data_IF_398414289371
#
_entry.id   IF_398414289371
#
_cell.length_a   1.000
_cell.length_b   1.000
_cell.length_c   1.000
_cell.angle_alpha   90.00
_cell.angle_beta   90.00
_cell.angle_gamma   90.00
#
_symmetry.space_group_name_H-M   'P 1'
#
loop_
_entity.id
_entity.type
_entity.pdbx_description
1 polymer ?
#
# COMPACT_ATOMS: atom_id res chain seq x y z
N UNK A 1 -36.70 60.81 26.58
CA UNK A 1 -37.75 61.93 25.99
C UNK A 1 -37.56 61.33 23.92
N UNK A 2 -38.12 60.11 23.56
CA UNK A 2 -39.53 60.64 22.72
C UNK A 2 -39.16 62.01 21.54
N UNK A 3 -39.31 61.94 20.09
CA UNK A 3 -40.18 60.90 19.54
C UNK A 3 -39.16 60.94 17.96
N UNK A 4 -39.61 59.82 17.00
CA UNK A 4 -40.53 59.21 16.05
C UNK A 4 -40.89 60.72 14.64
N UNK A 5 -40.32 59.82 13.73
CA UNK A 5 -41.53 59.54 13.02
C UNK A 5 -41.21 59.24 11.23
N UNK A 6 -41.58 58.03 10.87
CA UNK A 6 -41.57 57.88 9.41
C UNK A 6 -42.66 58.88 8.32
N UNK A 7 -43.37 57.99 7.09
CA UNK A 7 -43.20 56.98 6.68
C UNK A 7 -43.16 56.82 4.84
N UNK A 8 -42.94 55.83 4.16
CA UNK A 8 -43.42 55.73 3.19
C UNK A 8 -43.06 54.50 2.08
N UNK A 9 -43.04 54.07 1.71
CA UNK A 9 -43.01 52.66 0.40
C UNK A 9 -44.19 52.79 -0.36
N UNK A 10 -43.89 52.29 -1.81
CA UNK A 10 -44.56 51.61 -2.42
C UNK A 10 -43.80 50.53 -2.97
N UNK A 11 -44.88 49.29 -2.99
CA UNK A 11 -44.13 48.43 -4.19
C UNK A 11 -44.30 48.40 -5.53
N UNK A 12 -44.29 47.74 -6.35
CA UNK A 12 -44.11 46.50 -7.19
C UNK A 12 -43.88 46.36 -8.38
N UNK A 13 -43.69 44.58 -8.53
CA UNK A 13 -43.53 44.12 -9.81
C UNK A 13 -42.29 43.63 -10.55
N UNK A 14 -41.94 42.54 -10.80
CA UNK A 14 -41.01 41.57 -11.59
C UNK A 14 -41.52 41.76 -12.87
N UNK A 15 -40.95 41.08 -14.13
CA UNK A 15 -41.48 39.95 -14.64
C UNK A 15 -41.04 38.67 -14.72
N UNK A 16 -41.25 37.56 -15.01
CA UNK A 16 -40.50 36.23 -15.06
C UNK A 16 -40.64 35.93 -16.53
N UNK A 17 -39.81 34.93 -17.01
CA UNK A 17 -39.76 33.69 -18.13
C UNK A 17 -38.24 33.06 -17.64
N UNK A 18 -38.03 32.02 -17.30
CA UNK A 18 -38.88 30.65 -17.93
C UNK A 18 -38.20 30.23 -19.26
N UNK A 19 -37.16 29.53 -19.23
CA UNK A 19 -37.06 28.08 -19.73
C UNK A 19 -36.59 26.65 -19.78
N UNK A 20 -37.50 25.74 -19.24
CA UNK A 20 -37.13 24.72 -18.90
C UNK A 20 -36.48 23.87 -20.30
N UNK A 21 -35.64 23.43 -19.49
CA UNK A 21 -35.21 22.08 -20.44
C UNK A 21 -34.33 20.97 -19.40
N UNK A 22 -35.53 19.73 -19.54
CA UNK A 22 -35.42 18.63 -18.99
C UNK A 22 -34.13 17.76 -19.61
N UNK A 23 -33.17 17.21 -19.04
CA UNK A 23 -32.19 15.89 -19.41
C UNK A 23 -32.16 14.75 -18.44
N UNK A 24 -32.80 13.65 -18.54
CA UNK A 24 -32.99 12.18 -17.84
C UNK A 24 -31.35 12.12 -17.73
N UNK A 25 -31.39 10.92 -16.27
CA UNK A 25 -30.26 9.86 -15.77
C UNK A 25 -30.31 8.68 -17.07
N UNK A 26 -28.90 8.34 -17.43
CA UNK A 26 -28.31 7.59 -18.03
C UNK A 26 -26.89 7.10 -17.77
N UNK A 27 -26.56 5.86 -16.90
CA UNK A 27 -25.64 5.11 -16.99
C UNK A 27 -24.59 5.03 -17.27
N UNK A 28 -23.64 4.48 -16.49
CA UNK A 28 -22.15 4.42 -16.32
C UNK A 28 -20.89 4.79 -17.43
N UNK A 29 -19.99 5.06 -16.89
CA UNK A 29 -19.20 5.05 -18.11
C UNK A 29 -17.92 5.01 -17.32
N UNK A 30 -17.54 3.52 -17.26
CA UNK A 30 -16.09 3.23 -16.84
C UNK A 30 -14.96 3.31 -17.86
N UNK A 31 -13.93 4.24 -17.25
CA UNK A 31 -12.61 4.70 -18.06
C UNK A 31 -11.64 3.33 -19.07
N UNK A 32 -12.62 2.51 -19.53
CA UNK A 32 -12.02 1.15 -20.47
C UNK A 32 -10.49 2.03 -21.34
N UNK A 33 -9.21 1.17 -20.90
CA UNK A 33 -8.06 1.25 -21.52
C UNK A 33 -8.65 0.66 -23.02
N UNK A 34 -8.49 1.20 -24.40
CA UNK A 34 -9.14 0.56 -25.74
C UNK A 34 -7.65 0.54 -26.31
N UNK A 35 -7.38 -0.59 -26.46
CA UNK A 35 -6.74 -1.27 -27.21
C UNK A 35 -6.69 -1.45 -28.87
N UNK A 36 -6.60 -0.65 -29.42
CA UNK A 36 -6.51 -0.14 -31.06
C UNK A 36 -5.04 -1.21 -31.45
N UNK A 37 -5.64 -1.95 -32.34
CA UNK A 37 -4.62 -2.49 -33.58
C UNK A 37 -4.24 -2.42 -34.75
N UNK A 38 -3.02 -2.22 -34.83
CA UNK A 38 -2.77 -1.29 -36.20
C UNK A 38 -2.93 -1.61 -37.06
N UNK A 39 -3.10 -1.15 -38.32
CA UNK A 39 -3.75 -2.31 -39.45
C UNK A 39 -2.68 -2.55 -40.71
N UNK A 40 -2.88 -3.67 -41.35
CA UNK A 40 -2.28 -4.80 -42.10
C UNK A 40 -1.32 -3.66 -43.43
N UNK A 41 -0.34 -3.71 -43.06
CA UNK A 41 0.39 -3.55 -43.75
C UNK A 41 1.29 -4.71 -45.74
N UNK A 42 1.09 -3.83 -47.09
CA UNK A 42 0.90 -4.85 -47.93
C UNK A 42 2.37 -5.40 -47.93
N UNK A 43 2.68 -7.11 -48.84
CA UNK A 43 3.61 -7.55 -49.09
C UNK A 43 4.46 -6.93 -50.22
N UNK A 44 5.66 -7.48 -49.87
CA UNK A 44 6.81 -6.85 -51.54
C UNK A 44 7.45 -8.74 -51.38
N UNK A 45 8.10 -9.27 -52.55
CA UNK A 45 8.08 -10.49 -52.96
C UNK A 45 9.95 -10.47 -53.09
N UNK A 46 10.45 -11.61 -53.06
CA UNK A 46 11.22 -11.84 -53.69
C UNK A 46 12.65 -12.27 -52.89
N UNK A 47 13.33 -13.81 -52.40
CA UNK A 47 13.55 -14.56 -53.49
C UNK A 47 14.55 -15.51 -52.85
N UNK A 48 14.28 -16.62 -53.17
CA UNK A 48 14.76 -17.86 -52.67
C UNK A 48 15.58 -18.75 -53.64
N UNK A 49 16.89 -19.59 -53.11
CA UNK A 49 16.60 -20.49 -53.57
C UNK A 49 17.20 -22.13 -52.13
N UNK A 50 17.38 -23.39 -52.69
CA UNK A 50 16.87 -24.19 -53.04
C UNK A 50 16.98 -25.40 -52.29
N UNK A 51 16.25 -26.58 -52.76
CA UNK A 51 16.30 -28.10 -52.17
C UNK A 51 17.33 -28.50 -52.34
N UNK A 52 17.69 -29.74 -51.31
CA UNK A 52 18.02 -30.72 -51.60
C UNK A 52 17.82 -32.02 -50.73
N UNK A 53 17.74 -32.95 -51.24
CA UNK A 53 16.63 -34.04 -50.92
C UNK A 53 17.40 -35.43 -50.08
N UNK A 54 17.07 -35.66 -49.35
CA UNK A 54 16.84 -37.59 -49.00
C UNK A 54 17.86 -38.12 -48.71
N UNK A 55 18.03 -39.41 -47.79
CA UNK A 55 16.70 -40.01 -47.55
C UNK A 55 16.41 -40.66 -45.82
N UNK A 56 15.04 -40.72 -46.01
CA UNK A 56 14.56 -41.33 -44.91
C UNK A 56 14.78 -42.46 -45.03
N UNK A 57 14.74 -43.80 -43.66
CA UNK A 57 14.38 -44.38 -43.01
C UNK A 57 13.97 -44.75 -41.43
N UNK A 58 12.96 -45.69 -40.83
CA UNK A 58 12.56 -45.49 -39.48
C UNK A 58 12.84 -46.99 -38.84
N UNK A 59 11.82 -47.36 -38.08
CA UNK A 59 12.27 -46.99 -36.12
C UNK A 59 12.54 -48.73 -36.15
N UNK A 60 13.04 -48.75 -34.69
CA UNK A 60 12.84 -49.96 -33.41
C UNK A 60 12.63 -49.84 -32.19
N UNK A 61 11.96 -50.34 -31.45
CA UNK A 61 11.43 -51.04 -30.60
C UNK A 61 10.53 -52.63 -31.02
N UNK A 62 10.47 -53.71 -30.18
CA UNK A 62 10.75 -53.65 -28.99
C UNK A 62 10.85 -54.61 -28.30
N UNK A 63 10.89 -55.24 -27.27
CA UNK A 63 10.65 -56.72 -27.06
C UNK A 63 10.42 -57.28 -25.18
N UNK A 64 9.62 -58.02 -25.14
CA UNK A 64 8.65 -58.39 -23.91
C UNK A 64 9.10 -59.45 -23.19
N UNK A 65 8.34 -59.04 -21.63
CA UNK A 65 8.06 -59.82 -20.84
C UNK A 65 8.03 -61.48 -20.62
N UNK A 66 7.89 -61.99 -19.72
CA UNK A 66 6.27 -61.80 -18.60
C UNK A 66 6.51 -62.60 -17.55
N UNK A 67 5.14 -62.27 -16.58
CA UNK A 67 3.66 -62.74 -16.29
C UNK A 67 4.52 -63.23 -14.73
N UNK A 68 3.09 -63.27 -13.67
CA UNK A 68 1.73 -63.93 -13.49
C UNK A 68 2.12 -63.13 -12.09
N UNK A 69 0.44 -62.56 -11.89
CA UNK A 69 -0.95 -63.30 -11.85
C UNK A 69 -1.54 -63.65 -10.29
N UNK A 70 -2.44 -62.64 -9.66
CA UNK A 70 -3.58 -63.47 -9.15
C UNK A 70 -3.68 -63.17 -7.74
N UNK A 71 -5.14 -62.70 -6.71
CA UNK A 71 -5.63 -63.04 -5.68
C UNK A 71 -5.74 -62.60 -5.03
N UNK A 72 -6.99 -62.15 -4.48
CA UNK A 72 -8.11 -62.41 -4.25
C UNK A 72 -8.17 -62.82 -2.63
N UNK A 73 -9.04 -62.17 -1.80
CA UNK A 73 -9.65 -62.84 -0.66
C UNK A 73 -8.44 -62.49 0.78
N UNK A 74 -9.86 -62.37 2.03
CA UNK A 74 -11.01 -62.77 2.15
C UNK A 74 -10.55 -62.35 3.74
N UNK A 75 -11.98 -61.72 4.09
CA UNK A 75 -12.65 -62.01 5.99
C UNK A 75 -11.84 -61.46 6.91
N UNK A 76 -12.69 -60.35 7.71
CA UNK A 76 -13.85 -60.65 8.48
C UNK A 76 -13.96 -61.91 9.60
N UNK A 77 -13.88 -60.87 10.77
CA UNK A 77 -14.86 -61.21 11.92
C UNK A 77 -14.72 -60.06 13.47
N UNK A 78 -15.89 -59.70 13.16
CA UNK A 78 -16.89 -60.62 15.07
C UNK A 78 -16.41 -59.82 16.16
N UNK A 79 -16.56 -59.01 17.00
CA UNK A 79 -18.12 -58.73 17.54
C UNK A 79 -17.69 -57.74 18.71
N UNK A 80 -18.40 -57.01 19.25
CA UNK A 80 -19.97 -57.19 19.95
C UNK A 80 -20.45 -55.53 20.39
N UNK A 81 -21.72 -55.94 20.58
CA UNK A 81 -22.37 -54.31 21.14
C UNK A 81 -22.81 -54.89 22.84
N UNK A 82 -22.89 -54.14 23.78
CA UNK A 82 -24.38 -53.95 24.66
C UNK A 82 -23.86 -52.72 25.24
N UNK A 83 -25.56 -52.83 25.11
CA UNK A 83 -26.59 -51.39 25.60
C UNK A 83 -26.11 -50.92 27.51
N UNK A 84 -26.66 -49.99 27.73
CA UNK A 84 -27.20 -49.85 29.24
C UNK A 84 -27.77 -48.22 29.05
N UNK A 85 -28.87 -48.05 29.12
CA UNK A 85 -29.68 -46.50 29.56
C UNK A 85 -29.61 -46.33 31.33
N UNK A 86 -29.68 -45.13 31.54
CA UNK A 86 -30.30 -44.67 32.97
C UNK A 86 -30.29 -43.23 32.62
N UNK A 87 -31.36 -42.79 32.73
CA UNK A 87 -32.21 -41.52 32.87
C UNK A 87 -31.92 -40.83 34.18
N UNK A 88 -32.47 -39.68 34.21
CA UNK A 88 -31.57 -38.56 34.76
C UNK A 88 -32.19 -38.04 36.70
N UNK A 89 -31.25 -37.29 36.73
CA UNK A 89 -32.12 -35.82 37.87
C UNK A 89 -32.15 -34.48 37.42
N UNK A 90 -33.32 -34.34 38.29
CA UNK A 90 -33.59 -32.50 37.76
C UNK A 90 -33.09 -31.38 38.99
N UNK A 91 -33.17 -30.12 38.81
CA UNK A 91 -33.08 -28.86 38.97
C UNK A 91 -32.64 -28.22 39.93
N UNK A 92 -31.77 -27.21 39.92
CA UNK A 92 -31.19 -26.51 41.35
C UNK A 92 -29.79 -26.19 41.28
N UNK A 93 -29.07 -24.83 40.82
CA UNK A 93 -29.07 -23.54 41.28
C UNK A 93 -28.29 -22.62 40.70
N UNK A 94 -28.71 -21.42 40.52
CA UNK A 94 -27.72 -20.37 39.96
C UNK A 94 -26.37 -20.08 40.91
N UNK A 95 -25.36 -19.94 40.11
CA UNK A 95 -24.15 -19.73 40.51
C UNK A 95 -23.74 -19.02 39.34
N UNK A 96 -24.09 -17.34 39.56
CA UNK A 96 -23.33 -16.46 38.78
C UNK A 96 -22.13 -15.86 39.21
N UNK A 97 -20.65 -16.37 38.61
CA UNK A 97 -19.70 -16.24 38.73
C UNK A 97 -18.65 -16.74 37.59
N UNK A 98 -18.21 -15.38 36.64
CA UNK A 98 -17.05 -14.64 36.16
C UNK A 98 -16.99 -15.62 35.10
N UNK A 99 -17.07 -15.47 34.03
CA UNK A 99 -16.53 -15.20 32.32
C UNK A 99 -15.24 -14.77 32.66
N UNK A 100 -14.06 -15.74 31.84
CA UNK A 100 -12.49 -14.70 32.32
C UNK A 100 -12.81 -13.85 31.51
N UNK A 101 -12.00 -12.47 31.95
CA UNK A 101 -12.57 -11.24 30.92
C UNK A 101 -11.12 -11.69 29.82
N UNK A 102 -11.29 -10.89 28.67
CA UNK A 102 -10.18 -10.83 27.88
C UNK A 102 -9.76 -11.41 26.71
N UNK A 103 -10.20 -12.20 25.88
CA UNK A 103 -9.29 -12.71 24.91
C UNK A 103 -8.25 -11.29 24.71
N UNK A 104 -6.98 -11.83 24.60
CA UNK A 104 -6.35 -10.59 24.18
C UNK A 104 -6.65 -10.41 22.81
N UNK A 105 -6.91 -9.38 22.41
CA UNK A 105 -7.69 -9.08 20.96
C UNK A 105 -6.37 -9.51 20.01
N UNK A 106 -6.51 -9.79 19.23
CA UNK A 106 -5.46 -10.44 18.09
C UNK A 106 -5.13 -9.32 17.20
N UNK A 107 -3.90 -8.81 17.15
CA UNK A 107 -3.84 -7.36 16.44
C UNK A 107 -3.47 -7.48 15.16
N UNK A 108 -3.89 -6.41 14.39
CA UNK A 108 -4.01 -6.48 12.96
C UNK A 108 -2.40 -6.05 12.31
N UNK A 109 -1.74 -6.78 11.70
CA UNK A 109 -0.29 -6.57 11.28
C UNK A 109 -0.46 -5.82 9.65
N UNK A 110 -1.14 -6.08 8.91
CA UNK A 110 -1.44 -5.74 7.57
C UNK A 110 -2.70 -5.00 6.57
N UNK A 111 -3.75 -6.02 7.05
CA UNK A 111 -5.24 -5.33 6.26
C UNK A 111 -6.09 -5.40 7.34
N UNK A 112 -7.37 -4.71 6.85
CA UNK A 112 -8.60 -4.75 7.58
C UNK A 112 -9.55 -4.84 6.77
N UNK A 113 -10.69 -5.10 6.87
CA UNK A 113 -11.70 -4.92 5.68
C UNK A 113 -12.47 -3.55 6.27
N UNK A 114 -13.46 -3.29 5.50
CA UNK A 114 -14.50 -1.88 5.95
C UNK A 114 -15.25 -2.59 6.94
N UNK A 115 -15.77 -3.62 7.08
CA UNK A 115 -16.74 -4.10 8.04
C UNK A 115 -15.79 -4.66 9.44
N UNK A 116 -14.96 -5.35 9.71
CA UNK A 116 -14.21 -5.30 10.78
C UNK A 116 -13.69 -3.62 11.15
N UNK A 117 -13.04 -2.71 10.44
CA UNK A 117 -13.57 -1.77 10.88
C UNK A 117 -14.30 -0.50 11.68
N UNK A 118 -15.79 -0.99 10.67
CA UNK A 118 -16.79 -0.76 11.59
C UNK A 118 -16.86 -1.14 12.68
N UNK A 119 -17.13 -2.55 12.81
CA UNK A 119 -17.21 -3.01 14.02
C UNK A 119 -16.14 -2.31 15.49
N UNK A 120 -15.05 -1.68 14.94
CA UNK A 120 -13.86 -1.70 15.68
C UNK A 120 -13.27 -0.17 15.80
N UNK A 121 -14.35 0.76 15.43
CA UNK A 121 -14.06 2.18 15.62
C UNK A 121 -13.55 3.09 16.99
N UNK A 122 -13.98 2.52 17.85
CA UNK A 122 -14.18 3.26 19.16
C UNK A 122 -12.91 1.78 19.62
N UNK A 123 -12.16 1.49 19.46
CA UNK A 123 -10.89 0.42 19.58
C UNK A 123 -10.02 0.57 19.14
N UNK A 124 -9.33 1.52 18.33
CA UNK A 124 -8.23 1.63 17.03
C UNK A 124 -8.05 2.96 16.50
N UNK A 125 -7.41 3.31 16.19
CA UNK A 125 -6.67 4.97 15.94
C UNK A 125 -7.01 4.86 14.28
N UNK A 126 -8.19 5.53 14.02
CA UNK A 126 -8.01 5.73 12.71
C UNK A 126 -6.90 6.84 11.77
N UNK A 127 -6.71 6.54 11.28
CA UNK A 127 -5.26 7.61 10.61
C UNK A 127 -5.74 8.15 8.51
N UNK A 128 -5.84 9.19 8.61
CA UNK A 128 -6.16 9.47 7.10
C UNK A 128 -5.07 9.95 6.29
N UNK A 129 -4.49 9.00 5.29
CA UNK A 129 -2.89 9.13 5.17
C UNK A 129 -3.07 9.46 3.27
N UNK A 130 -3.98 10.67 3.21
CA UNK A 130 -4.45 11.03 1.37
C UNK A 130 -3.46 11.49 1.51
N UNK A 131 -2.49 11.31 0.45
CA UNK A 131 -1.85 12.44 -0.68
C UNK A 131 -2.27 12.04 -1.43
N UNK A 132 -1.80 13.26 -2.77
CA UNK A 132 -2.20 13.06 -3.90
C UNK A 132 -0.92 13.46 -4.92
N UNK A 133 -0.81 12.81 -6.15
CA UNK A 133 0.32 13.62 -7.07
C UNK A 133 -0.77 14.79 -7.84
N UNK A 134 0.24 15.87 -7.98
CA UNK A 134 -0.33 16.97 -8.43
C UNK A 134 -1.60 17.36 -9.74
N UNK A 135 -1.13 16.35 -10.45
CA UNK A 135 -2.07 15.97 -11.89
C UNK A 135 -3.46 15.44 -11.57
N UNK A 136 -3.45 14.94 -10.04
CA UNK A 136 -4.94 14.32 -9.92
C UNK A 136 -5.54 15.43 -9.53
N UNK A 137 -5.50 17.09 -9.28
CA UNK A 137 -6.40 17.95 -8.99
C UNK A 137 -7.07 17.65 -7.67
N UNK A 138 -6.47 16.63 -6.82
CA UNK A 138 -7.40 16.90 -5.49
C UNK A 138 -6.55 17.30 -4.64
N UNK A 139 -7.41 17.91 -3.04
CA UNK A 139 -6.84 18.53 -2.19
C UNK A 139 -7.64 17.41 -0.75
N UNK A 140 -6.47 16.80 -0.72
CA UNK A 140 -6.15 15.73 0.28
C UNK A 140 -7.20 16.70 2.31
N UNK A 141 -6.20 17.52 2.22
CA UNK A 141 -7.06 18.08 3.40
C UNK A 141 -8.35 18.49 3.35
N UNK A 142 -8.88 19.21 2.32
CA UNK A 142 -9.82 19.65 2.16
C UNK A 142 -10.89 18.41 2.37
N UNK A 143 -10.58 16.98 1.28
CA UNK A 143 -11.33 16.30 1.74
C UNK A 143 -11.83 15.74 2.78
N UNK A 144 -10.75 15.10 3.52
CA UNK A 144 -10.55 14.59 4.89
C UNK A 144 -11.14 16.09 6.04
N UNK A 145 -11.24 17.44 6.17
CA UNK A 145 -12.28 17.67 6.85
C UNK A 145 -13.12 18.11 6.27
N UNK A 146 -13.52 17.63 5.26
CA UNK A 146 -15.28 18.17 4.20
C UNK A 146 -15.97 16.51 4.97
N UNK A 147 -14.91 14.93 5.38
CA UNK A 147 -15.66 13.70 4.73
C UNK A 147 -14.59 12.89 5.30
N UNK A 148 -14.68 12.44 6.21
CA UNK A 148 -13.26 11.34 6.82
C UNK A 148 -14.44 9.85 7.24
N UNK A 149 -13.72 9.22 7.84
CA UNK A 149 -14.01 8.20 8.64
C UNK A 149 -14.43 8.94 10.13
N UNK A 150 -15.28 7.90 10.52
CA UNK A 150 -15.48 8.47 12.28
C UNK A 150 -13.68 8.01 12.61
N UNK A 151 -13.81 9.61 14.14
CA UNK A 151 -12.52 9.44 14.71
C UNK A 151 -11.12 9.41 13.87
N UNK A 152 -11.41 9.51 12.68
CA UNK A 152 -10.11 9.61 11.96
C UNK A 152 -9.47 11.00 12.16
N UNK A 153 -8.16 10.98 12.00
CA UNK A 153 -7.38 12.09 11.97
C UNK A 153 -6.51 11.92 10.83
N UNK A 154 -6.02 13.10 10.78
CA UNK A 154 -5.23 13.53 9.25
C UNK A 154 -4.00 13.02 9.62
N UNK A 155 -2.95 12.05 9.16
CA UNK A 155 -1.93 11.62 8.71
C UNK A 155 -1.32 12.92 7.76
N UNK A 156 -0.57 13.62 7.94
CA UNK A 156 0.07 14.49 6.69
C UNK A 156 1.67 13.78 6.13
N UNK A 157 1.52 13.21 4.76
CA UNK A 157 2.66 12.64 4.23
C UNK A 157 3.97 13.05 4.27
N UNK A 158 3.63 14.57 3.95
CA UNK A 158 4.27 15.62 3.12
C UNK A 158 4.95 16.33 4.60
N UNK A 159 4.50 16.34 5.84
CA UNK A 159 4.43 17.48 7.04
C UNK A 159 5.34 16.17 7.83
N UNK A 160 5.12 14.92 7.80
CA UNK A 160 5.80 14.13 8.74
C UNK A 160 6.73 13.40 7.74
N UNK A 161 7.84 14.28 7.30
CA UNK A 161 8.59 13.98 6.74
C UNK A 161 9.80 14.31 6.96
N UNK A 162 11.65 14.52 6.28
CA UNK A 162 12.29 15.27 6.68
C UNK A 162 12.27 16.51 6.06
N UNK A 163 12.20 17.30 6.79
CA UNK A 163 12.23 18.76 6.84
C UNK A 163 13.64 19.54 6.23
N UNK A 164 14.58 18.68 6.28
CA UNK A 164 16.19 19.16 5.89
C UNK A 164 16.34 18.39 4.75
N UNK A 165 15.64 17.56 4.23
CA UNK A 165 16.14 17.07 3.11
C UNK A 165 15.55 17.97 1.94
N UNK A 166 15.88 18.06 0.47
CA UNK A 166 15.44 18.39 -0.68
C UNK A 166 15.16 17.29 -1.36
N UNK A 167 14.91 16.13 -0.91
CA UNK A 167 13.88 15.01 -1.93
C UNK A 167 12.41 14.67 -1.10
N UNK A 168 11.55 14.78 -1.77
CA UNK A 168 10.36 14.77 -1.38
C UNK A 168 10.06 13.18 -0.70
N UNK A 169 9.00 13.42 0.92
CA UNK A 169 8.71 12.17 1.53
C UNK A 169 9.80 11.31 2.30
N UNK A 170 10.66 11.92 2.00
CA UNK A 170 11.96 11.27 2.80
C UNK A 170 11.43 10.91 4.37
N UNK A 171 12.37 9.29 4.95
CA UNK A 171 11.79 9.29 6.41
C UNK A 171 12.14 10.60 7.11
N UNK A 172 11.08 10.95 8.55
CA UNK A 172 11.36 12.05 9.12
C UNK A 172 12.65 11.33 10.06
N UNK A 173 13.60 12.21 11.46
CA UNK A 173 13.89 11.23 12.36
C UNK A 173 12.67 10.57 13.08
N UNK A 174 13.48 9.67 14.01
CA UNK A 174 12.67 9.06 15.31
C UNK A 174 11.71 10.04 15.86
N UNK A 175 12.52 11.00 16.27
CA UNK A 175 12.63 12.03 17.16
C UNK A 175 11.17 12.75 16.60
N UNK A 176 10.77 12.96 15.42
CA UNK A 176 9.96 14.09 14.62
C UNK A 176 8.97 12.91 14.67
N UNK A 177 9.21 11.88 13.57
CA UNK A 177 7.77 10.97 13.94
C UNK A 177 6.96 10.11 15.28
N UNK A 178 7.90 10.04 16.24
CA UNK A 178 7.56 10.80 17.60
C UNK A 178 6.52 11.61 17.91
N UNK A 179 7.09 12.66 17.68
CA UNK A 179 6.82 13.70 18.02
C UNK A 179 5.35 13.92 17.11
N UNK A 180 5.22 13.35 15.84
CA UNK A 180 3.77 13.31 14.98
C UNK A 180 2.48 12.33 15.38
N UNK A 181 2.86 11.11 16.18
CA UNK A 181 2.62 10.38 16.95
C UNK A 181 1.53 11.23 18.02
N UNK A 182 2.09 11.49 18.81
CA UNK A 182 1.86 11.99 19.88
C UNK A 182 0.82 13.15 19.77
N UNK A 183 1.19 14.05 18.55
CA UNK A 183 -0.09 15.00 18.06
C UNK A 183 -1.18 14.58 17.49
N UNK A 184 -0.87 13.13 17.10
CA UNK A 184 -2.15 12.30 16.50
C UNK A 184 -2.43 11.70 17.51
N UNK A 185 -2.24 11.70 18.77
CA UNK A 185 -2.75 10.67 20.39
C UNK A 185 -2.81 9.32 19.75
N UNK A 186 -1.74 9.08 19.26
CA UNK A 186 -1.00 7.05 19.14
C UNK A 186 0.02 7.62 19.75
N UNK A 187 0.00 6.24 20.79
CA UNK A 187 0.66 5.10 21.55
C UNK A 187 1.17 4.19 21.05
N UNK A 188 2.13 3.46 21.80
CA UNK A 188 2.69 2.39 21.55
C UNK A 188 2.09 1.42 21.52
N UNK A 189 1.01 1.20 22.40
CA UNK A 189 -0.26 0.55 22.85
C UNK A 189 -1.66 0.09 21.53
N UNK A 190 -1.58 1.32 20.67
CA UNK A 190 -2.80 1.55 20.36
C UNK A 190 -2.40 0.71 19.11
N UNK A 191 -3.76 0.36 18.64
CA UNK A 191 -4.09 -0.75 17.34
C UNK A 191 -4.03 0.77 16.30
N UNK A 192 -3.09 0.98 15.06
CA UNK A 192 -3.44 1.95 13.99
C UNK A 192 -3.88 1.19 12.96
N UNK A 193 -5.19 2.12 12.04
CA UNK A 193 -5.59 1.33 11.27
C UNK A 193 -5.64 3.06 10.04
N UNK A 194 -4.70 2.77 9.06
CA UNK A 194 -4.41 4.17 8.20
C UNK A 194 -5.17 3.68 6.67
N UNK A 195 -5.82 4.46 6.08
CA UNK A 195 -6.65 4.84 4.80
C UNK A 195 -5.85 6.10 4.09
N UNK A 196 -6.27 5.95 2.66
CA UNK A 196 -6.76 6.73 1.73
C UNK A 196 -7.56 7.09 0.80
N UNK A 197 -7.74 8.25 0.80
CA UNK A 197 -9.05 8.53 -0.10
C UNK A 197 -8.99 8.29 -1.94
N UNK A 198 -7.86 7.54 -2.10
CA UNK A 198 -7.51 6.90 -3.87
C UNK A 198 -8.45 5.58 -3.47
N UNK A 199 -7.79 5.18 -2.23
CA UNK A 199 -8.58 3.53 -2.04
C UNK A 199 -6.75 2.93 -1.73
N UNK A 200 -5.94 2.66 -2.38
CA UNK A 200 -4.86 2.09 -2.01
C UNK A 200 -3.40 2.96 -2.77
N UNK A 201 -2.88 4.04 -2.32
CA UNK A 201 -1.91 4.93 -2.84
C UNK A 201 -0.84 5.29 -1.81
N UNK A 202 -1.04 6.20 -0.60
CA UNK A 202 -0.37 6.68 0.18
C UNK A 202 -0.50 5.94 1.71
N UNK A 203 -1.42 5.38 2.09
CA UNK A 203 -1.84 4.88 3.17
C UNK A 203 -0.61 3.84 3.69
N UNK A 204 -0.73 2.66 2.17
CA UNK A 204 0.84 2.17 2.50
C UNK A 204 2.21 3.03 2.86
N UNK A 205 2.14 4.13 2.85
CA UNK A 205 3.44 4.35 3.05
C UNK A 205 3.36 5.18 4.74
N UNK A 206 1.80 5.57 5.16
CA UNK A 206 1.62 5.88 6.41
C UNK A 206 2.48 4.15 7.27
N UNK A 207 1.99 3.32 6.76
CA UNK A 207 1.81 1.74 7.47
C UNK A 207 3.12 1.55 7.48
N UNK A 208 3.96 1.49 6.41
CA UNK A 208 5.42 1.12 6.16
C UNK A 208 5.97 2.19 6.97
N UNK A 209 5.69 3.15 7.53
CA UNK A 209 6.61 4.49 8.29
C UNK A 209 6.35 3.70 9.63
N UNK A 210 5.21 3.24 10.09
CA UNK A 210 4.81 3.02 11.50
C UNK A 210 5.85 1.61 11.78
N UNK A 211 5.95 0.97 10.63
CA UNK A 211 6.50 -0.67 10.75
C UNK A 211 7.89 0.16 10.71
N UNK A 212 8.23 0.80 10.04
CA UNK A 212 9.88 1.17 10.18
C UNK A 212 10.07 1.89 11.41
N UNK A 213 9.20 2.45 11.96
CA UNK A 213 10.18 2.92 13.66
C UNK A 213 9.37 2.00 15.11
N UNK A 214 9.08 0.69 14.59
CA UNK A 214 8.92 0.05 15.26
C UNK A 214 7.63 -0.46 16.18
N UNK A 215 6.69 0.19 15.28
CA UNK A 215 5.46 0.08 15.64
C UNK A 215 4.52 -1.18 14.75
N UNK A 216 4.36 -2.39 15.00
CA UNK A 216 3.77 -3.33 14.69
C UNK A 216 2.36 -3.61 14.21
N UNK A 217 1.86 -3.12 15.28
CA UNK A 217 0.33 -2.68 15.35
C UNK A 217 -0.43 -1.76 14.31
N UNK A 218 -0.31 -2.11 12.93
CA UNK A 218 -0.42 -1.44 12.09
C UNK A 218 -0.92 -1.67 10.89
N UNK A 219 -2.42 -1.54 10.60
CA UNK A 219 -2.84 -2.11 9.62
C UNK A 219 -3.66 -1.34 8.81
N UNK A 220 -3.83 -1.69 7.06
CA UNK A 220 -4.26 -0.56 6.38
C UNK A 220 -6.09 -0.88 6.25
N UNK A 221 -6.58 -0.07 5.61
CA UNK A 221 -7.93 -0.38 5.33
C UNK A 221 -7.70 -0.66 3.94
N UNK A 222 -8.46 -2.09 3.95
CA UNK A 222 -7.96 -2.56 2.17
C UNK A 222 -9.72 -1.67 1.72
N UNK A 223 -8.75 -1.20 0.13
CA UNK A 223 -9.75 -0.12 -0.98
C UNK A 223 -9.85 0.89 -0.16
N UNK A 224 -9.63 0.80 1.16
CA UNK A 224 -9.17 2.71 1.34
C UNK A 224 -10.64 3.29 1.40
N UNK A 225 -11.18 4.66 1.53
CA UNK A 225 -12.30 5.31 1.18
C UNK A 225 -12.97 5.33 0.41
N UNK A 226 -12.78 4.53 -0.58
CA UNK A 226 -13.64 3.68 -1.79
C UNK A 226 -14.55 2.23 -1.26
N UNK A 227 -13.54 1.57 -0.22
CA UNK A 227 -14.58 0.34 0.17
C UNK A 227 -15.46 0.52 1.37
N UNK A 228 -14.68 1.71 2.02
CA UNK A 228 -15.49 2.20 3.18
C UNK A 228 -16.97 2.88 2.58
N UNK A 229 -17.14 3.38 1.32
CA UNK A 229 -17.73 3.92 0.86
C UNK A 229 -19.03 3.28 0.38
N UNK A 230 -18.61 1.87 0.00
CA UNK A 230 -18.99 0.88 -0.92
C UNK A 230 -19.68 -0.29 0.28
N UNK A 231 -19.27 -0.05 1.52
CA UNK A 231 -19.86 -0.53 2.60
C UNK A 231 -20.43 0.14 3.34
N UNK A 232 -21.42 1.45 3.05
CA UNK A 232 -21.90 2.17 3.52
C UNK A 232 -21.50 2.68 4.76
N UNK A 233 -20.21 2.60 5.40
CA UNK A 233 -19.72 3.00 6.95
C UNK A 233 -19.61 4.43 7.16
N UNK A 234 -19.68 4.26 8.54
CA UNK A 234 -19.74 5.55 9.43
C UNK A 234 -18.60 6.85 9.58
N UNK A 235 -19.38 7.96 8.77
CA UNK A 235 -18.38 9.10 8.55
C UNK A 235 -18.03 10.09 9.26
N UNK A 236 -17.59 10.68 9.74
CA UNK A 236 -17.41 12.31 10.79
C UNK A 236 -17.22 13.28 9.03
N UNK A 237 -18.41 14.03 9.42
CA UNK A 237 -18.43 15.31 8.51
C UNK A 237 -18.28 16.81 9.48
N UNK A 238 -18.65 17.02 10.99
CA UNK A 238 -18.05 18.10 11.70
C UNK A 238 -16.79 18.55 11.24
N UNK A 239 -17.26 19.83 11.45
CA UNK A 239 -15.63 21.01 11.64
C UNK A 239 -14.54 20.28 12.50
N UNK A 240 -13.49 19.87 11.39
CA UNK A 240 -11.79 19.50 12.24
C UNK A 240 -11.70 20.91 13.48
N UNK A 241 -11.81 20.50 14.06
CA UNK A 241 -11.69 20.61 15.57
C UNK A 241 -10.17 20.62 16.48
N UNK A 242 -9.16 20.97 15.52
CA UNK A 242 -7.39 20.86 15.65
C UNK A 242 -6.72 19.43 15.75
N UNK A 243 -6.93 18.98 14.42
CA UNK A 243 -6.41 18.30 13.86
C UNK A 243 -5.34 17.95 13.09
N UNK A 244 -4.76 18.98 13.24
CA UNK A 244 -3.29 18.98 12.70
C UNK A 244 -2.05 19.31 13.57
N UNK A 245 -1.48 18.35 13.54
CA UNK A 245 0.28 18.49 13.54
C UNK A 245 0.51 20.00 13.19
N UNK A 246 1.00 20.30 14.17
CA UNK A 246 1.27 22.18 13.89
C UNK A 246 2.55 22.13 13.45
N UNK A 247 3.12 22.82 12.19
CA UNK A 247 4.17 23.15 11.46
C UNK A 247 5.49 23.68 12.13
N UNK A 248 5.35 23.32 14.07
CA UNK A 248 6.44 23.60 14.61
C UNK A 248 6.85 22.15 15.42
N UNK A 249 6.20 21.48 15.82
CA UNK A 249 6.37 20.25 16.79
C UNK A 249 7.73 19.68 16.05
N UNK A 250 7.40 19.56 14.72
CA UNK A 250 9.16 18.94 13.86
C UNK A 250 9.98 20.17 13.85
N UNK A 251 9.70 21.01 13.88
CA UNK A 251 10.80 22.38 13.98
C UNK A 251 11.40 22.99 15.39
N UNK A 252 10.84 22.54 16.33
CA UNK A 252 11.21 23.03 18.25
C UNK A 252 12.09 21.51 17.76
N UNK A 253 11.97 20.49 17.16
CA UNK A 253 13.08 19.45 17.47
C UNK A 253 14.20 19.46 16.49
N UNK A 254 14.13 20.47 15.68
CA UNK A 254 14.99 20.26 14.49
C UNK A 254 16.45 21.43 15.48
N UNK A 255 16.35 21.55 16.52
CA UNK A 255 17.76 21.88 16.76
C UNK A 255 18.94 21.22 16.97
N UNK A 256 18.84 20.01 16.73
CA UNK A 256 19.79 18.80 16.43
C UNK A 256 20.32 18.49 15.45
N UNK A 257 21.39 18.64 14.81
CA UNK A 257 22.14 18.65 13.37
C UNK A 257 22.08 17.24 12.51
N UNK A 258 22.56 17.97 11.32
CA UNK A 258 21.85 16.58 10.49
C UNK A 258 22.75 15.50 10.74
N UNK A 259 21.65 14.23 9.97
CA UNK A 259 22.22 12.63 9.77
C UNK A 259 22.73 12.67 8.63
N UNK A 260 24.48 12.30 8.95
CA UNK A 260 25.71 11.49 8.14
C UNK A 260 25.77 10.38 9.28
N UNK A 261 25.77 8.84 8.71
CA UNK A 261 25.79 7.87 9.34
C UNK A 261 27.01 7.12 9.39
N UNK A 262 28.01 8.15 9.78
CA UNK A 262 29.52 7.86 10.78
C UNK A 262 29.88 8.89 11.70
N UNK A 263 29.12 8.36 12.72
CA UNK A 263 29.68 8.15 14.19
C UNK A 263 28.46 8.55 15.12
N UNK A 264 27.98 7.43 15.48
CA UNK A 264 27.13 7.26 16.71
C UNK A 264 28.30 7.21 17.72
N UNK A 265 28.01 8.16 18.65
CA UNK A 265 28.68 7.99 20.22
C UNK A 265 28.42 9.83 20.54
N UNK A 266 27.63 9.88 21.28
CA UNK A 266 27.40 10.44 22.91
C UNK A 266 25.86 11.29 22.83
N UNK A 267 24.85 10.66 23.74
CA UNK A 267 23.62 11.21 23.89
C UNK A 267 23.79 12.43 24.65
N UNK A 268 22.57 13.45 24.10
CA UNK A 268 22.25 14.00 24.90
C UNK A 268 20.68 14.71 24.92
N UNK A 269 20.11 14.12 26.35
CA UNK A 269 18.81 14.24 26.25
C UNK A 269 17.78 15.13 26.54
N UNK A 270 16.87 15.03 25.61
CA UNK A 270 16.10 16.46 25.65
C UNK A 270 14.80 16.13 26.19
N UNK A 271 13.44 17.02 27.26
CA UNK A 271 12.80 16.43 28.37
C UNK A 271 11.82 15.68 27.58
N UNK A 272 11.42 14.39 28.46
CA UNK A 272 10.54 13.58 28.00
C UNK A 272 9.23 13.95 28.18
N UNK A 273 8.74 13.61 27.22
CA UNK A 273 6.97 13.67 27.01
C UNK A 273 6.72 12.07 27.29
N UNK A 274 5.80 11.94 27.56
CA UNK A 274 5.40 9.99 28.48
C UNK A 274 4.74 9.38 26.87
N UNK A 275 5.65 9.86 26.21
CA UNK A 275 5.20 10.15 24.53
C UNK A 275 5.92 8.86 23.57
N UNK A 276 5.18 8.75 22.54
CA UNK A 276 5.18 7.60 21.83
C UNK A 276 6.81 7.18 21.39
N UNK A 277 7.86 6.05 21.39
CA UNK A 277 8.62 5.62 21.62
C UNK A 277 9.03 5.34 20.17
N UNK A 278 9.88 5.56 19.05
CA UNK A 278 10.14 5.44 17.88
C UNK A 278 11.66 4.85 17.88
N UNK A 279 12.03 3.89 17.34
CA UNK A 279 12.93 3.30 16.87
C UNK A 279 13.14 2.87 15.43
N UNK A 280 14.01 3.63 14.59
CA UNK A 280 14.00 3.41 13.30
C UNK A 280 14.94 1.56 12.97
N UNK A 281 13.94 0.77 12.59
CA UNK A 281 14.77 -0.28 11.90
C UNK A 281 15.24 -0.21 10.55
N UNK A 282 16.46 0.22 10.44
CA UNK A 282 17.30 0.50 9.90
C UNK A 282 17.44 -1.12 8.30
N UNK A 283 17.24 -1.98 8.96
CA UNK A 283 16.73 -3.01 7.92
C UNK A 283 15.65 -2.84 7.01
N UNK A 284 14.29 -2.11 7.38
CA UNK A 284 13.72 -1.84 7.00
C UNK A 284 13.62 -0.48 5.49
N UNK A 285 15.05 -0.34 5.40
CA UNK A 285 15.16 1.34 4.80
C UNK A 285 16.72 0.77 4.16
N UNK A 286 16.39 1.32 2.31
CA UNK A 286 17.72 1.29 1.70
C UNK A 286 18.11 2.82 1.48
N UNK A 287 19.69 3.10 1.59
CA UNK A 287 20.40 4.36 1.23
C UNK A 287 20.56 4.09 -0.73
N UNK A 288 20.64 5.26 -1.45
CA UNK A 288 20.77 5.62 -2.18
C UNK A 288 22.45 4.71 -2.72
N UNK A 289 23.57 4.69 -1.52
CA UNK A 289 24.53 3.61 -1.45
C UNK A 289 24.81 2.49 -1.52
N UNK A 290 23.86 2.25 -0.75
CA UNK A 290 23.15 0.26 -0.60
C UNK A 290 22.65 -0.02 -1.83
N UNK A 291 21.78 0.78 -2.52
CA UNK A 291 21.20 0.60 -3.30
C UNK A 291 21.82 -0.12 -4.67
N UNK A 292 22.88 1.22 -4.48
CA UNK A 292 24.46 1.24 -5.62
C UNK A 292 24.64 0.12 -5.50
N UNK A 293 25.42 -0.71 -4.22
CA UNK A 293 26.57 -1.32 -3.90
C UNK A 293 25.74 -2.84 -4.13
N UNK A 294 24.27 -2.86 -3.93
CA UNK A 294 23.76 -4.16 -3.53
C UNK A 294 22.82 -4.58 -4.78
N UNK A 295 22.32 -4.05 -5.26
CA UNK A 295 21.88 -3.89 -6.35
C UNK A 295 21.92 -3.97 -7.61
N UNK A 296 23.02 -2.94 -7.93
CA UNK A 296 23.81 -2.72 -9.71
C UNK A 296 24.92 -3.66 -9.42
N UNK A 297 25.06 -4.10 -11.18
CA UNK A 297 26.00 -4.79 -11.66
C UNK A 297 25.59 -6.60 -11.88
N UNK A 298 26.90 -7.28 -12.48
CA UNK A 298 26.74 -8.54 -12.02
C UNK A 298 27.08 -8.86 -10.88
N UNK A 299 27.16 -8.77 -9.70
CA UNK A 299 27.52 -9.37 -8.56
C UNK A 299 26.20 -8.74 -7.69
N UNK A 300 24.95 -8.20 -8.15
CA UNK A 300 23.60 -7.90 -7.34
C UNK A 300 23.19 -8.89 -6.56
N UNK A 301 23.20 -8.01 -5.48
CA UNK A 301 23.20 -9.48 -4.09
C UNK A 301 21.49 -9.09 -3.79
N UNK A 302 20.97 -8.12 -3.88
CA UNK A 302 19.68 -7.64 -3.62
C UNK A 302 18.80 -7.53 -5.21
N UNK A 303 17.43 -8.22 -5.27
CA UNK A 303 17.12 -7.45 -6.58
C UNK A 303 16.01 -6.21 -6.13
N UNK A 304 16.11 -5.53 -6.81
CA UNK A 304 14.96 -4.12 -6.64
C UNK A 304 14.02 -4.36 -7.53
N UNK A 305 12.83 -3.90 -7.48
CA UNK A 305 11.30 -3.83 -7.97
C UNK A 305 10.60 -2.63 -8.10
N UNK A 306 10.73 -2.03 -9.12
CA UNK A 306 9.99 -0.87 -8.93
C UNK A 306 8.35 -0.57 -9.65
N UNK A 307 7.71 -0.08 -8.95
CA UNK A 307 6.40 0.43 -8.75
C UNK A 307 5.57 1.37 -9.36
N UNK A 308 6.49 2.06 -10.22
CA UNK A 308 6.57 3.13 -11.36
C UNK A 308 5.91 2.64 -12.57
N UNK A 309 4.72 2.84 -13.32
CA UNK A 309 4.39 2.95 -14.55
C UNK A 309 5.57 2.06 -15.39
N UNK A 310 5.29 1.25 -16.27
CA UNK A 310 6.21 0.63 -17.24
C UNK A 310 7.17 1.46 -17.84
N UNK A 311 6.11 2.76 -18.70
CA UNK A 311 6.68 3.65 -19.86
C UNK A 311 7.61 4.23 -19.07
N UNK A 312 7.38 5.31 -17.56
CA UNK A 312 8.61 5.57 -16.94
C UNK A 312 9.50 4.76 -16.67
N UNK A 313 9.92 3.86 -16.12
CA UNK A 313 10.90 2.98 -16.06
C UNK A 313 11.59 2.31 -17.23
N UNK A 314 10.75 2.26 -18.90
CA UNK A 314 11.16 2.17 -19.70
C UNK A 314 12.44 3.19 -20.46
N UNK A 315 12.43 4.63 -19.71
CA UNK A 315 12.62 5.94 -20.19
C UNK A 315 11.26 6.37 -21.38
N UNK A 316 10.49 5.49 -21.83
CA UNK A 316 9.57 6.02 -22.68
C UNK A 316 8.43 7.53 -22.23
N UNK A 317 8.51 7.38 -21.08
CA UNK A 317 7.69 9.07 -20.31
C UNK A 317 8.49 9.87 -19.50
N UNK A 318 8.48 10.75 -19.63
CA UNK A 318 8.82 12.09 -18.61
C UNK A 318 8.65 11.91 -17.22
N UNK A 319 10.00 11.76 -16.26
CA UNK A 319 9.50 11.96 -15.11
C UNK A 319 8.90 13.07 -14.71
N UNK A 320 7.78 13.24 -13.94
CA UNK A 320 6.63 14.68 -13.55
C UNK A 320 7.60 15.28 -12.82
N UNK A 321 8.78 15.67 -12.19
CA UNK A 321 9.88 15.96 -11.82
C UNK A 321 10.78 17.10 -12.91
N UNK A 322 10.81 18.13 -13.16
CA UNK A 322 11.80 18.46 -13.83
C UNK A 322 13.05 18.03 -13.00
N UNK A 323 14.32 18.17 -14.02
CA UNK A 323 15.55 18.10 -13.79
C UNK A 323 16.07 16.48 -13.33
N UNK A 324 14.52 15.53 -13.41
CA UNK A 324 14.91 13.72 -13.22
C UNK A 324 14.84 12.97 -14.56
N UNK A 325 16.36 12.89 -14.94
CA UNK A 325 15.83 11.96 -16.06
C UNK A 325 14.89 10.66 -16.16
N UNK A 326 14.68 10.22 -17.63
CA UNK A 326 13.32 9.30 -17.50
C UNK A 326 14.51 7.70 -17.49
N UNK A 327 14.17 6.42 -17.32
CA UNK A 327 14.69 5.12 -17.22
C UNK A 327 14.54 4.63 -15.77
N UNK A 328 15.80 3.46 -15.10
CA UNK A 328 15.75 3.15 -14.34
C UNK A 328 17.04 2.81 -13.86
N UNK A 329 16.71 2.06 -12.13
CA UNK A 329 17.78 1.29 -11.70
C UNK A 329 18.26 0.34 -12.63
N UNK A 330 19.77 0.25 -12.98
CA UNK A 330 20.21 -0.52 -13.88
C UNK A 330 20.03 -2.16 -13.21
N UNK A 331 19.41 -3.20 -14.09
CA UNK A 331 18.94 -4.42 -13.65
C UNK A 331 17.73 -4.42 -13.19
N UNK A 332 16.90 -3.38 -12.76
CA UNK A 332 15.69 -3.47 -11.71
C UNK A 332 14.57 -3.98 -12.29
N UNK A 333 14.02 -4.59 -11.71
CA UNK A 333 12.61 -5.06 -11.78
C UNK A 333 11.36 -4.17 -12.30
N UNK A 334 10.26 -4.41 -12.83
CA UNK A 334 9.02 -3.58 -13.26
C UNK A 334 8.00 -3.97 -12.82
N UNK A 335 6.90 -3.44 -11.42
CA UNK A 335 6.08 -4.24 -10.93
C UNK A 335 5.25 -2.66 -11.20
N UNK A 336 4.25 -2.07 -11.76
CA UNK A 336 3.49 -0.95 -11.16
C UNK A 336 2.45 -1.85 -10.27
N UNK A 337 2.46 -0.61 -9.22
CA UNK A 337 1.92 -0.80 -8.04
C UNK A 337 0.13 -1.16 -8.06
N UNK A 338 -0.12 -0.75 -9.45
CA UNK A 338 -1.25 -1.07 -9.70
C UNK A 338 -2.06 -2.93 -9.98
N UNK A 339 -0.75 -3.44 -10.93
CA UNK A 339 -1.14 -4.72 -11.09
C UNK A 339 -1.04 -5.45 -10.08
N UNK A 340 -0.84 -5.16 -8.43
CA UNK A 340 -1.39 -6.12 -7.49
C UNK A 340 -2.87 -5.73 -7.07
N UNK A 341 -3.40 -4.93 -7.36
CA UNK A 341 -4.64 -4.60 -6.91
C UNK A 341 -5.63 -5.11 -7.78
N UNK A 342 -6.85 -4.96 -7.23
CA UNK A 342 -7.97 -5.06 -8.07
C UNK A 342 -8.70 -3.69 -8.27
N UNK A 343 -9.39 -3.82 -9.41
CA UNK A 343 -10.20 -3.10 -9.98
C UNK A 343 -11.50 -2.12 -8.84
N UNK A 344 -11.83 -2.69 -7.79
CA UNK A 344 -12.35 -2.07 -6.58
C UNK A 344 -11.46 -1.41 -5.37
N UNK A 345 -9.72 -1.50 -6.15
CA UNK A 345 -8.58 -1.22 -4.99
C UNK A 345 -8.80 -1.53 -3.41
N UNK A 346 -9.12 -2.80 -3.70
CA UNK A 346 -8.52 -3.83 -2.79
C UNK A 346 -7.10 -4.65 -3.56
N UNK A 347 -6.39 -5.22 -2.36
CA UNK A 347 -5.14 -6.15 -2.98
C UNK A 347 -5.86 -7.56 -3.52
N UNK A 348 -4.95 -8.19 -4.38
CA UNK A 348 -5.21 -9.32 -5.16
C UNK A 348 -4.78 -10.62 -4.18
N UNK A 349 -5.84 -11.43 -4.02
CA UNK A 349 -5.49 -12.60 -3.60
C UNK A 349 -3.35 -13.01 -3.53
N UNK A 350 -3.13 -13.57 -2.24
CA UNK A 350 -1.80 -13.92 -2.27
C UNK A 350 -1.28 -14.38 -3.07
N UNK A 351 -1.61 -15.37 -3.69
CA UNK A 351 -1.45 -16.23 -5.09
C UNK A 351 -0.83 -15.31 -5.89
N UNK A 352 -2.03 -14.38 -6.12
CA UNK A 352 -2.07 -13.76 -7.08
C UNK A 352 -0.99 -12.78 -7.24
N UNK A 353 -0.62 -12.02 -5.82
CA UNK A 353 0.37 -11.26 -6.20
C UNK A 353 1.47 -12.10 -5.90
N UNK A 354 1.93 -12.79 -5.39
CA UNK A 354 3.17 -13.73 -5.50
C UNK A 354 3.33 -14.33 -6.83
N UNK A 355 2.46 -14.10 -7.91
CA UNK A 355 2.50 -14.52 -9.86
C UNK A 355 2.75 -13.22 -10.21
N UNK A 356 2.45 -12.28 -9.58
CA UNK A 356 3.03 -10.98 -10.61
C UNK A 356 4.48 -10.30 -10.25
N UNK A 357 5.02 -10.81 -8.96
CA UNK A 357 6.13 -10.45 -8.13
C UNK A 357 7.03 -11.67 -9.32
N UNK A 358 6.57 -12.50 -9.37
CA UNK A 358 7.58 -14.13 -10.05
C UNK A 358 7.50 -13.26 -11.51
N UNK A 359 6.22 -13.10 -12.41
CA UNK A 359 6.54 -12.54 -13.77
C UNK A 359 7.03 -11.12 -13.83
N UNK A 360 7.27 -10.31 -12.95
CA UNK A 360 8.35 -9.53 -12.90
C UNK A 360 9.68 -9.92 -12.80
N UNK A 361 9.77 -10.91 -12.61
CA UNK A 361 11.23 -11.93 -12.21
C UNK A 361 11.89 -11.44 -10.71
N UNK A 362 10.83 -11.40 -10.10
CA UNK A 362 10.47 -11.83 -8.42
C UNK A 362 10.74 -12.78 -7.66
N UNK A 363 10.95 -13.66 -7.36
CA UNK A 363 10.30 -15.00 -6.98
C UNK A 363 10.50 -14.67 -5.10
N UNK A 364 8.89 -14.23 -4.99
CA UNK A 364 8.86 -14.21 -3.08
C UNK A 364 9.34 -15.42 -2.56
N UNK A 365 9.19 -16.51 -2.71
CA UNK A 365 8.98 -17.63 -2.00
C UNK A 365 10.83 -18.02 -2.10
N UNK A 366 11.38 -17.30 -2.94
CA UNK A 366 13.25 -17.30 -2.95
C UNK A 366 13.90 -16.46 -1.92
N UNK A 367 14.10 -17.02 -0.74
CA UNK A 367 14.45 -16.81 0.40
C UNK A 367 16.66 -16.07 -0.11
N UNK A 368 16.43 -16.82 -0.91
CA UNK A 368 18.26 -16.23 -1.12
C UNK A 368 18.44 -15.06 -1.76
N UNK A 369 17.33 -14.59 -2.17
CA UNK A 369 17.10 -13.34 -3.28
C UNK A 369 16.66 -12.22 -2.22
N UNK A 370 16.94 -11.54 -1.66
CA UNK A 370 16.65 -10.32 -1.15
C UNK A 370 16.03 -9.77 -1.74
N UNK A 371 15.12 -8.67 -1.55
CA UNK A 371 14.08 -7.78 -2.56
C UNK A 371 14.05 -6.63 -1.72
N UNK A 372 13.94 -5.53 -2.77
CA UNK A 372 14.21 -4.18 -2.62
C UNK A 372 12.84 -3.49 -3.19
N UNK A 373 12.24 -2.76 -2.47
CA UNK A 373 10.76 -1.99 -3.33
C UNK A 373 11.32 -0.38 -3.51
N UNK A 374 11.25 -0.33 -5.30
CA UNK A 374 11.03 1.65 -5.00
C UNK A 374 10.37 1.95 -6.04
N UNK A 375 10.40 3.14 -5.90
CA UNK A 375 9.25 3.88 -7.22
C UNK A 375 9.49 5.60 -7.23
N UNK A 376 9.13 6.25 -7.44
CA UNK A 376 9.43 7.50 -8.14
C UNK A 376 10.57 8.02 -6.40
N UNK A 377 9.38 7.94 -5.38
CA UNK A 377 9.50 8.68 -3.57
C UNK A 377 9.45 7.75 -2.83
N UNK A 378 9.86 6.74 -3.11
CA UNK A 378 8.91 5.79 -1.30
C UNK A 378 7.91 6.08 -1.63
N UNK A 379 7.29 6.27 -2.06
CA UNK A 379 5.51 6.32 -1.82
C UNK A 379 4.40 4.69 -1.87
N UNK A 380 4.95 4.73 -3.00
CA UNK A 380 3.80 3.40 -3.61
C UNK A 380 4.86 2.51 -4.06
N UNK A 381 6.06 2.57 -3.93
CA UNK A 381 6.93 1.38 -3.26
C UNK A 381 6.31 0.54 -1.92
N UNK A 382 5.97 1.48 -0.99
CA UNK A 382 5.39 1.00 -0.27
C UNK A 382 4.09 -0.34 0.07
N UNK A 383 3.30 -0.08 -1.02
CA UNK A 383 2.25 -1.01 -2.13
C UNK A 383 3.13 -2.10 -2.09
N UNK A 384 4.31 -2.39 -2.67
CA UNK A 384 5.31 -3.33 -2.90
C UNK A 384 5.45 -4.02 -1.91
N UNK A 385 6.07 -3.41 -0.82
CA UNK A 385 6.44 -4.18 0.24
C UNK A 385 5.08 -4.60 1.01
N UNK A 386 3.99 -3.56 1.16
CA UNK A 386 2.95 -4.83 1.78
C UNK A 386 2.52 -5.58 1.07
N UNK A 387 2.11 -5.81 0.06
CA UNK A 387 1.80 -6.60 -1.12
C UNK A 387 2.69 -8.12 -0.97
N UNK A 388 4.10 -7.61 -0.85
CA UNK A 388 5.26 -8.94 -0.80
C UNK A 388 4.88 -9.42 0.60
N UNK A 389 4.33 -8.64 2.07
CA UNK A 389 4.02 -9.06 3.43
C UNK A 389 2.92 -9.95 2.81
N UNK A 390 1.71 -9.74 2.28
CA UNK A 390 0.31 -10.67 2.35
C UNK A 390 1.04 -11.91 1.40
N UNK A 391 2.05 -11.75 0.75
CA UNK A 391 2.01 -12.79 -0.16
C UNK A 391 3.25 -13.84 0.54
N UNK A 392 3.25 -13.56 1.87
CA UNK A 392 4.32 -14.45 2.59
C UNK A 392 6.47 -14.02 3.10
N UNK A 393 6.00 -12.67 2.40
CA UNK A 393 7.49 -12.12 2.35
C UNK A 393 7.48 -10.90 3.25
N UNK A 394 7.62 -11.04 4.42
CA UNK A 394 7.15 -9.67 5.66
C UNK A 394 8.75 -9.29 5.25
N UNK A 395 8.79 -7.92 6.11
CA UNK A 395 9.97 -6.88 5.88
C UNK A 395 10.95 -6.70 4.28
N UNK A 396 10.38 -6.45 3.38
CA UNK A 396 10.78 -6.09 2.66
C UNK A 396 11.27 -4.61 2.51
N UNK A 397 12.28 -4.03 2.52
CA UNK A 397 13.24 -2.58 2.74
C UNK A 397 12.47 -1.84 1.34
N UNK A 398 11.93 -0.96 1.37
CA UNK A 398 12.05 0.37 0.77
C UNK A 398 13.67 1.18 0.82
N UNK A 399 14.00 1.27 -0.64
CA UNK A 399 14.57 2.82 -1.13
C UNK A 399 14.38 3.91 -1.17
N UNK A 400 14.43 4.49 -0.29
CA UNK A 400 13.87 5.98 0.40
C UNK A 400 12.89 6.82 -0.54
N UNK A 401 14.69 7.64 -1.25
CA UNK A 401 15.04 8.47 -2.10
C UNK A 401 14.45 8.13 -3.15
N UNK A 402 14.43 6.14 -3.74
CA UNK A 402 14.12 6.40 -4.96
C UNK A 402 14.42 7.10 -6.36
N UNK A 403 13.44 6.80 -7.26
CA UNK A 403 14.18 7.49 -8.46
C UNK A 403 14.48 9.03 -8.69
N UNK A 404 13.81 9.47 -7.40
CA UNK A 404 14.00 11.32 -7.16
C UNK A 404 15.48 11.37 -6.99
N UNK A 405 15.92 10.66 -6.21
CA UNK A 405 16.98 10.48 -5.64
C UNK A 405 17.68 10.18 -6.78
N UNK A 406 17.77 8.98 -7.03
CA UNK A 406 18.80 8.14 -8.11
C UNK A 406 19.02 8.78 -9.94
N UNK A 407 17.44 9.21 -10.46
CA UNK A 407 17.31 9.94 -11.54
C UNK A 407 17.95 11.41 -11.82
N UNK A 408 17.53 12.00 -10.44
CA UNK A 408 18.18 13.39 -10.73
C UNK A 408 19.55 13.80 -11.19
N UNK A 409 19.76 14.55 -12.10
CA UNK A 409 20.56 14.62 -12.82
C UNK A 409 22.10 15.33 -12.20
N UNK A 410 22.88 14.63 -12.41
CA UNK A 410 24.53 14.94 -11.37
C UNK A 410 24.45 13.62 -10.17
N UNK A 411 23.33 13.05 -10.30
CA UNK A 411 23.34 12.36 -9.11
C UNK A 411 24.63 11.20 -8.95
N UNK A 412 25.22 11.38 -10.42
CA UNK A 412 26.51 9.74 -10.31
C UNK A 412 26.23 8.60 -10.63
N UNK A 413 24.53 8.68 -10.34
CA UNK A 413 23.62 6.70 -11.12
C UNK A 413 23.86 6.87 -12.21
N UNK A 414 24.37 5.17 -12.31
CA UNK A 414 23.91 4.58 -13.64
C UNK A 414 22.40 4.53 -13.90
N UNK A 415 22.26 4.68 -15.23
CA UNK A 415 20.80 4.74 -15.87
C UNK A 415 20.64 3.47 -16.55
N UNK A 416 19.79 2.42 -16.81
CA UNK A 416 19.05 2.05 -17.91
C UNK A 416 18.13 3.01 -18.48
N UNK A 417 18.04 2.61 -20.25
CA UNK A 417 16.90 3.52 -20.83
C UNK A 417 17.63 3.89 -21.65
N UNK A 418 16.52 4.69 -22.61
CA UNK A 418 16.74 5.52 -23.85
C UNK A 418 17.00 6.59 -23.08
N UNK A 419 18.32 6.93 -23.31
CA UNK A 419 19.27 8.31 -23.34
C UNK A 419 18.69 9.35 -24.15
#
# INVERSE_FOLDING_TARGET
>A
AIAKAGPGRPSSRRPRASSHSHFRMSTHHVLAYSTAAPPPSSASAAKRPRHYTGPCLPPAAPSHSPRYSNGIGTRRRRTEATAAESSPPGPASGDGKHEPAAHAREMQTTIVSAAWLEANLGTVKVLDASWYLPAMDRDPRAEHAARRIQGARYFDVDRISDPASHLPHMLPSAAQFAAACDALGVTNSDQVVVYDGAGLFSAARAWWMFKAFGHDAVALLDGGMPAWDRAAGTVDIDPVAHDHVAAGAAAAAAAAAPVNPAAAAAATTLPASSGYAAVLDAGLVRSKDEVMARCVGVAAAERLVDARPKPRWLGEAPEPRAGVRSGRVPGSACLPFYDILNDDRTFKAPEVIAAAFKAAGVDLADASTPVVASCGTGVTACVLALGAELAGRPGVPVYDGSWTEWGVEGSGCPVDGKE
#
